data_IF_516849833141
#
_entry.id   IF_516849833141
#
_cell.length_a   1.000
_cell.length_b   1.000
_cell.length_c   1.000
_cell.angle_alpha   90.00
_cell.angle_beta   90.00
_cell.angle_gamma   90.00
#
_symmetry.space_group_name_H-M   'P 1'
#
loop_
_entity.id
_entity.type
_entity.pdbx_description
1 polymer ?
#
# COMPACT_ATOMS: atom_id res chain seq x y z
N UNK A 1 -15.26 -19.35 -19.08
CA UNK A 1 -15.72 -18.67 -20.47
C UNK A 1 -15.27 -17.13 -19.95
N UNK A 2 -14.09 -17.57 -20.67
CA UNK A 2 -12.90 -16.44 -20.16
C UNK A 2 -13.77 -15.00 -21.35
N UNK A 3 -13.49 -14.25 -20.05
CA UNK A 3 -14.03 -12.77 -20.47
C UNK A 3 -13.01 -11.54 -20.48
N UNK A 4 -13.39 -11.21 -21.59
CA UNK A 4 -12.16 -10.04 -22.12
C UNK A 4 -12.01 -8.65 -21.44
N UNK A 5 -10.58 -8.38 -21.60
CA UNK A 5 -9.93 -7.26 -20.93
C UNK A 5 -10.85 -6.10 -21.94
N UNK A 6 -10.78 -4.93 -21.83
CA UNK A 6 -11.97 -3.81 -22.60
C UNK A 6 -10.02 -2.84 -22.85
N UNK A 7 -10.05 -3.40 -24.40
CA UNK A 7 -8.45 -1.92 -24.86
C UNK A 7 -8.86 -1.09 -25.52
N UNK A 8 -8.77 0.12 -25.09
CA UNK A 8 -9.03 0.99 -26.34
C UNK A 8 -7.75 1.00 -27.17
N UNK A 9 -7.87 0.84 -28.55
CA UNK A 9 -6.54 0.64 -29.38
C UNK A 9 -6.22 2.02 -30.34
N UNK A 10 -4.98 2.34 -29.79
CA UNK A 10 -4.72 3.53 -30.85
C UNK A 10 -3.69 2.94 -31.51
N UNK A 11 -3.48 2.91 -32.53
CA UNK A 11 -2.19 2.51 -33.30
C UNK A 11 -1.82 3.66 -34.27
N UNK A 12 -0.85 4.22 -33.91
CA UNK A 12 -0.34 5.46 -34.50
C UNK A 12 0.81 6.15 -34.01
N UNK A 13 0.85 7.39 -34.24
CA UNK A 13 2.42 8.43 -33.11
C UNK A 13 2.41 8.52 -31.87
N UNK A 14 1.29 7.74 -31.34
CA UNK A 14 1.39 7.68 -29.95
C UNK A 14 1.96 6.52 -29.16
N UNK A 15 2.00 5.88 -29.92
CA UNK A 15 2.77 4.14 -29.85
C UNK A 15 4.04 4.63 -29.91
N UNK A 16 5.11 5.16 -30.13
CA UNK A 16 6.23 5.78 -30.33
C UNK A 16 6.50 6.44 -28.81
N UNK A 17 5.66 7.87 -29.08
CA UNK A 17 5.41 8.53 -28.15
C UNK A 17 5.94 7.84 -26.23
N UNK A 18 4.17 6.87 -26.43
CA UNK A 18 4.49 5.95 -25.45
C UNK A 18 5.47 5.22 -24.68
N UNK A 19 6.41 4.20 -25.72
CA UNK A 19 7.89 4.08 -25.72
C UNK A 19 8.89 4.63 -25.12
N UNK A 20 8.51 6.22 -25.50
CA UNK A 20 9.57 6.93 -25.24
C UNK A 20 9.71 6.95 -23.51
N UNK A 21 8.37 7.71 -23.51
CA UNK A 21 7.95 7.91 -22.25
C UNK A 21 7.89 6.83 -20.98
N UNK A 22 7.88 5.51 -21.97
CA UNK A 22 8.28 4.17 -21.05
C UNK A 22 9.72 3.83 -20.41
N UNK A 23 10.40 4.09 -21.49
CA UNK A 23 11.95 4.48 -21.49
C UNK A 23 12.56 5.30 -20.72
N UNK A 24 11.94 6.44 -20.45
CA UNK A 24 11.83 7.84 -19.25
C UNK A 24 11.33 7.28 -18.19
N UNK A 25 10.16 7.05 -18.32
CA UNK A 25 9.97 6.34 -16.67
C UNK A 25 10.76 4.91 -16.51
N UNK A 26 11.15 3.78 -16.86
CA UNK A 26 12.21 3.17 -16.75
C UNK A 26 13.40 3.89 -16.21
N UNK A 27 14.10 4.28 -16.79
CA UNK A 27 15.16 4.84 -16.48
C UNK A 27 15.42 6.05 -14.99
N UNK A 28 14.26 6.48 -14.97
CA UNK A 28 14.02 7.14 -13.20
C UNK A 28 14.09 6.37 -12.67
N UNK A 29 13.87 4.93 -12.46
CA UNK A 29 14.12 3.63 -11.46
C UNK A 29 15.37 2.81 -11.31
N UNK A 30 15.35 2.41 -12.22
CA UNK A 30 16.79 1.65 -13.17
C UNK A 30 17.81 1.89 -13.97
N UNK A 31 19.30 1.52 -13.73
CA UNK A 31 20.03 2.22 -14.79
C UNK A 31 19.33 1.59 -16.13
N UNK A 32 19.93 2.56 -17.18
CA UNK A 32 19.89 2.57 -18.79
C UNK A 32 19.49 1.70 -18.98
N UNK A 33 18.63 0.42 -19.98
CA UNK A 33 18.26 -0.41 -20.49
C UNK A 33 16.88 -0.29 -21.06
N UNK A 34 16.81 -1.67 -22.14
CA UNK A 34 15.30 -1.55 -22.98
C UNK A 34 14.52 -2.78 -21.61
N UNK A 35 13.20 -2.67 -21.08
CA UNK A 35 12.73 -3.78 -20.95
C UNK A 35 11.95 -4.33 -21.55
N UNK A 36 11.73 -5.43 -21.58
CA UNK A 36 10.57 -6.05 -22.09
C UNK A 36 9.42 -5.56 -22.27
N UNK A 37 8.46 -4.49 -23.21
CA UNK A 37 7.08 -3.52 -23.24
C UNK A 37 6.25 -4.74 -23.00
N UNK A 38 5.10 -4.88 -22.61
CA UNK A 38 4.45 -6.21 -22.65
C UNK A 38 3.12 -4.79 -22.85
N UNK A 39 2.82 -4.45 -23.98
CA UNK A 39 1.19 -4.17 -24.65
C UNK A 39 0.21 -5.25 -24.59
N UNK A 40 -0.80 -4.48 -24.02
CA UNK A 40 -2.01 -5.42 -24.85
C UNK A 40 -1.95 -7.21 -24.49
N UNK A 41 -2.09 -7.62 -23.32
CA UNK A 41 -2.39 -9.08 -23.51
C UNK A 41 -3.43 -9.45 -22.04
N UNK A 42 -4.07 -10.54 -22.14
CA UNK A 42 -4.95 -10.94 -21.47
C UNK A 42 -3.92 -12.44 -20.27
N UNK A 43 -2.48 -11.82 -20.65
CA UNK A 43 -1.63 -13.24 -20.29
C UNK A 43 -1.61 -12.93 -18.99
N UNK A 44 -1.25 -13.88 -18.36
CA UNK A 44 -0.06 -13.76 -17.14
C UNK A 44 1.22 -13.34 -17.78
N UNK A 45 2.41 -13.21 -16.65
CA UNK A 45 3.75 -12.09 -16.93
C UNK A 45 3.90 -13.20 -16.29
N UNK A 46 5.30 -14.09 -16.88
CA UNK A 46 6.08 -15.62 -16.32
C UNK A 46 7.40 -15.24 -16.43
N UNK A 47 7.96 -14.00 -16.83
CA UNK A 47 9.15 -13.80 -18.18
C UNK A 47 10.15 -13.67 -17.06
N UNK A 48 11.55 -14.54 -17.98
CA UNK A 48 12.28 -14.43 -17.32
C UNK A 48 13.73 -13.31 -17.33
N UNK A 49 13.11 -12.23 -18.03
CA UNK A 49 13.32 -10.51 -18.26
C UNK A 49 13.35 -9.34 -17.44
N UNK A 50 13.82 -8.40 -18.10
CA UNK A 50 13.57 -7.16 -17.28
C UNK A 50 11.83 -6.97 -17.44
N UNK A 51 10.58 -6.47 -16.89
CA UNK A 51 9.94 -6.88 -16.96
C UNK A 51 9.13 -5.12 -16.94
N UNK A 52 8.75 -4.55 -17.92
CA UNK A 52 7.90 -3.42 -17.78
C UNK A 52 6.54 -3.89 -17.94
N UNK A 53 5.87 -3.09 -17.07
CA UNK A 53 3.77 -2.96 -17.55
C UNK A 53 3.83 -1.52 -16.55
N UNK A 54 2.46 -0.88 -18.08
CA UNK A 54 2.76 -0.07 -17.93
C UNK A 54 1.11 0.02 -18.26
N UNK A 55 -0.19 0.44 -17.42
CA UNK A 55 -1.24 1.25 -17.95
C UNK A 55 -2.33 0.33 -18.52
N UNK A 56 -2.20 -1.08 -17.44
CA UNK A 56 -2.97 -2.57 -18.04
C UNK A 56 -4.07 -2.75 -16.66
N UNK A 57 -5.12 -3.33 -17.61
CA UNK A 57 -6.26 -3.64 -16.39
C UNK A 57 -5.96 -4.77 -16.36
N UNK A 58 -5.75 -5.80 -15.30
CA UNK A 58 -5.94 -7.10 -15.10
C UNK A 58 -7.24 -7.42 -14.70
N UNK A 59 -7.78 -8.22 -14.85
CA UNK A 59 -8.85 -8.92 -14.30
C UNK A 59 -9.69 -10.15 -14.50
N UNK A 60 -10.37 -10.61 -13.43
CA UNK A 60 -10.76 -12.11 -13.26
C UNK A 60 -9.57 -13.16 -13.37
N UNK A 61 -7.92 -13.04 -12.57
CA UNK A 61 -7.60 -13.64 -13.53
C UNK A 61 -6.98 -15.22 -11.91
N UNK A 62 -7.37 -16.20 -12.24
CA UNK A 62 -7.54 -17.28 -11.20
C UNK A 62 -7.35 -18.73 -12.22
N UNK A 63 -6.39 -19.39 -11.34
CA UNK A 63 -6.42 -19.14 -9.95
C UNK A 63 -4.50 -19.15 -9.69
N UNK A 64 -3.83 -18.52 -10.54
CA UNK A 64 -2.68 -18.46 -10.23
C UNK A 64 -1.69 -16.79 -10.65
N UNK A 65 -2.41 -15.79 -10.29
CA UNK A 65 -1.87 -14.69 -10.05
C UNK A 65 -1.54 -14.17 -11.42
N UNK A 66 -1.45 -12.56 -11.62
CA UNK A 66 -1.00 -11.98 -12.56
C UNK A 66 0.18 -11.87 -13.07
N UNK A 67 1.16 -11.56 -12.09
CA UNK A 67 2.79 -11.43 -12.38
C UNK A 67 3.13 -12.52 -11.66
N UNK A 68 3.96 -13.39 -12.22
CA UNK A 68 4.42 -14.60 -11.14
C UNK A 68 5.71 -14.50 -11.80
N UNK A 69 6.90 -13.96 -11.28
CA UNK A 69 8.45 -13.60 -11.99
C UNK A 69 9.16 -14.47 -10.76
N UNK A 70 10.00 -16.10 -10.71
CA UNK A 70 11.05 -15.76 -9.88
C UNK A 70 12.32 -16.00 -10.77
N UNK A 71 12.48 -15.01 -10.48
CA UNK A 71 13.74 -14.90 -11.42
C UNK A 71 14.76 -13.66 -10.93
N UNK A 72 16.20 -13.18 -10.86
CA UNK A 72 16.24 -12.02 -10.63
C UNK A 72 16.61 -11.10 -11.15
N UNK A 73 15.48 -10.90 -12.04
CA UNK A 73 15.64 -9.46 -12.89
C UNK A 73 14.25 -8.38 -12.73
N UNK A 74 14.31 -7.22 -13.07
CA UNK A 74 13.79 -6.24 -12.31
C UNK A 74 12.28 -5.93 -12.92
N UNK A 75 11.31 -5.57 -12.53
CA UNK A 75 10.11 -5.40 -12.54
C UNK A 75 9.48 -4.14 -12.08
N UNK A 76 9.11 -3.40 -13.11
CA UNK A 76 8.65 -1.89 -12.99
C UNK A 76 7.11 -2.06 -13.33
N UNK A 77 6.06 -2.02 -12.69
CA UNK A 77 4.63 -2.10 -12.94
C UNK A 77 4.41 -0.26 -12.56
N UNK A 78 3.20 -0.18 -13.50
CA UNK A 78 2.98 1.35 -13.67
C UNK A 78 1.91 1.39 -13.71
N UNK A 79 0.96 2.46 -13.21
CA UNK A 79 -0.43 2.77 -13.36
C UNK A 79 -1.42 1.94 -13.71
N UNK A 80 -1.01 0.18 -13.32
CA UNK A 80 -1.94 -0.36 -13.84
C UNK A 80 -2.96 -1.08 -12.34
N UNK A 81 -4.01 -1.88 -13.24
CA UNK A 81 -5.40 -2.44 -11.99
C UNK A 81 -5.34 -3.78 -12.03
N UNK A 82 -5.68 -4.04 -11.05
CA UNK A 82 -5.85 -5.54 -10.56
C UNK A 82 -7.22 -5.72 -9.82
N UNK A 83 -8.31 -6.47 -10.76
CA UNK A 83 -9.27 -6.61 -9.87
C UNK A 83 -9.35 -8.50 -9.96
N UNK A 84 -10.56 -8.89 -9.15
CA UNK A 84 -10.65 -9.98 -8.85
C UNK A 84 -9.60 -11.27 -8.96
N UNK A 85 -8.48 -10.77 -8.62
CA UNK A 85 -7.69 -11.21 -8.99
C UNK A 85 -7.07 -12.25 -7.98
N UNK A 86 -6.33 -13.81 -8.09
CA UNK A 86 -6.70 -14.79 -7.38
C UNK A 86 -5.32 -15.83 -7.66
N UNK A 87 -4.94 -16.17 -6.61
CA UNK A 87 -3.20 -16.91 -6.84
C UNK A 87 -3.71 -18.27 -5.53
N UNK A 88 -3.99 -19.45 -5.88
CA UNK A 88 -3.66 -20.68 -5.17
C UNK A 88 -2.58 -20.63 -4.80
N UNK A 89 -1.49 -20.52 -5.57
CA UNK A 89 -0.25 -21.03 -5.31
C UNK A 89 0.35 -20.59 -3.91
N UNK A 90 1.14 -22.02 -3.25
CA UNK A 90 1.75 -21.50 -1.87
C UNK A 90 2.99 -20.64 -1.54
N UNK A 91 3.29 -19.95 -2.84
CA UNK A 91 4.81 -19.53 -2.82
C UNK A 91 4.32 -18.10 -2.31
N UNK A 92 3.08 -17.56 -2.85
CA UNK A 92 3.00 -16.05 -2.62
C UNK A 92 2.36 -15.07 -4.00
N UNK A 93 1.49 -14.01 -3.23
CA UNK A 93 1.25 -12.94 -4.34
C UNK A 93 0.04 -13.15 -4.68
N UNK A 94 -1.08 -12.55 -4.67
CA UNK A 94 -2.55 -12.93 -5.33
C UNK A 94 -2.80 -12.36 -6.75
N UNK A 95 -1.94 -11.20 -6.56
CA UNK A 95 -1.88 -10.31 -8.18
C UNK A 95 -0.37 -9.91 -8.37
N UNK A 96 0.64 -10.27 -7.81
CA UNK A 96 2.06 -10.06 -8.04
C UNK A 96 2.65 -10.56 -7.35
N UNK A 97 3.75 -12.21 -7.44
CA UNK A 97 4.20 -12.83 -7.31
C UNK A 97 6.17 -12.59 -7.82
N UNK A 98 7.50 -12.00 -6.87
CA UNK A 98 8.10 -11.16 -7.42
C UNK A 98 9.31 -11.70 -6.79
N UNK A 99 10.20 -12.54 -6.81
CA UNK A 99 11.11 -12.96 -5.87
C UNK A 99 12.76 -12.61 -7.05
N UNK A 100 13.64 -12.21 -6.03
CA UNK A 100 15.31 -11.43 -6.80
C UNK A 100 14.80 -10.31 -7.17
N UNK A 101 16.14 -9.56 -7.89
CA UNK A 101 15.80 -8.72 -8.49
C UNK A 101 15.53 -7.27 -7.83
N UNK A 102 15.04 -6.41 -8.31
CA UNK A 102 14.16 -5.27 -8.11
C UNK A 102 12.58 -4.84 -8.27
N UNK A 103 12.12 -4.03 -7.39
CA UNK A 103 10.48 -4.61 -7.73
C UNK A 103 10.04 -3.12 -7.61
N UNK A 104 9.47 -2.43 -8.19
CA UNK A 104 8.82 -1.01 -8.15
C UNK A 104 7.55 -1.59 -8.53
N UNK A 105 6.23 -1.01 -7.98
CA UNK A 105 5.00 -0.92 -8.09
C UNK A 105 4.38 0.22 -7.65
N UNK A 106 3.71 1.52 -9.00
CA UNK A 106 3.30 2.48 -8.74
C UNK A 106 2.12 3.15 -9.56
N UNK A 107 1.48 3.98 -8.47
CA UNK A 107 -0.30 3.91 -8.89
C UNK A 107 -0.93 3.09 -9.22
N UNK A 108 -0.92 2.04 -8.42
CA UNK A 108 -1.40 0.48 -8.42
C UNK A 108 -3.02 0.45 -7.62
N UNK A 109 -4.05 0.20 -8.22
CA UNK A 109 -5.56 0.21 -8.07
C UNK A 109 -5.47 -1.20 -8.17
N UNK A 110 -5.93 -2.00 -6.87
CA UNK A 110 -6.26 -3.28 -6.26
C UNK A 110 -7.89 -3.46 -5.67
N UNK A 111 -8.52 -4.24 -6.15
CA UNK A 111 -9.75 -4.64 -5.76
C UNK A 111 -9.71 -5.82 -5.48
N UNK A 112 -10.38 -6.62 -4.41
CA UNK A 112 -10.40 -7.92 -4.59
C UNK A 112 -9.70 -9.16 -4.99
N UNK A 113 -8.34 -8.88 -4.59
CA UNK A 113 -7.21 -9.65 -4.45
C UNK A 113 -7.55 -10.80 -3.72
N UNK A 114 -7.13 -11.96 -3.90
CA UNK A 114 -6.58 -12.88 -2.69
C UNK A 114 -5.30 -14.45 -3.55
N UNK A 115 -5.04 -14.81 -2.10
CA UNK A 115 -4.30 -15.50 -1.99
C UNK A 115 -5.27 -16.83 -1.26
N UNK A 116 -4.38 -18.01 -1.40
CA UNK A 116 -4.50 -19.09 -0.54
C UNK A 116 -4.22 -18.56 1.09
N UNK A 117 -5.60 -19.09 2.29
CA UNK A 117 -6.02 -19.02 2.66
C UNK A 117 -4.95 -19.68 3.83
N UNK A 118 -4.20 -20.61 3.74
CA UNK A 118 -3.82 -21.51 4.28
C UNK A 118 -2.05 -21.34 4.41
N UNK A 119 -1.83 -20.67 2.95
CA UNK A 119 0.05 -20.77 2.91
C UNK A 119 0.15 -19.64 2.51
N UNK A 120 -0.53 -18.99 1.87
CA UNK A 120 -0.12 -17.46 0.96
C UNK A 120 0.62 -16.45 1.57
N UNK A 121 1.41 -15.66 1.29
CA UNK A 121 2.27 -14.58 1.77
C UNK A 121 1.66 -13.45 0.95
N UNK A 122 1.27 -12.72 0.19
CA UNK A 122 0.61 -11.76 0.00
C UNK A 122 -0.87 -11.31 -0.88
N UNK A 123 -1.80 -11.49 -0.40
CA UNK A 123 -3.12 -11.23 -1.12
C UNK A 123 -3.32 -10.32 -2.34
N UNK A 124 -2.64 -9.32 -2.23
CA UNK A 124 -2.25 -8.88 -3.37
C UNK A 124 -0.97 -8.88 -3.99
N UNK A 125 0.38 -8.63 -3.50
CA UNK A 125 1.53 -8.54 -3.57
C UNK A 125 2.47 -9.25 -3.02
N UNK A 126 3.38 -10.34 -3.44
CA UNK A 126 4.53 -10.83 -2.43
C UNK A 126 6.03 -10.58 -3.36
N UNK A 127 6.69 -9.66 -2.69
CA UNK A 127 7.62 -9.00 -3.73
C UNK A 127 9.19 -9.43 -2.65
N UNK A 128 10.23 -10.26 -3.14
CA UNK A 128 11.44 -10.29 -2.45
C UNK A 128 12.49 -9.69 -3.56
N UNK A 129 13.08 -8.54 -2.86
CA UNK A 129 14.24 -8.03 -3.67
C UNK A 129 15.46 -8.70 -3.14
N UNK A 130 16.68 -8.68 -4.23
CA UNK A 130 18.05 -9.03 -3.89
C UNK A 130 18.42 -8.90 -2.45
N UNK A 131 19.30 -9.40 -1.94
CA UNK A 131 19.77 -9.33 -0.20
C UNK A 131 20.18 -7.54 -1.11
N UNK A 132 20.89 -7.18 -1.32
CA UNK A 132 21.78 -5.86 -1.25
C UNK A 132 20.97 -4.65 -0.80
N UNK A 133 21.35 -3.69 -0.01
CA UNK A 133 21.16 -2.55 0.05
C UNK A 133 21.02 -1.32 -1.16
N UNK A 134 21.03 -1.39 -2.09
CA UNK A 134 20.50 -0.75 -3.21
C UNK A 134 19.56 -1.39 -3.54
N UNK A 135 19.14 -2.43 -4.08
CA UNK A 135 18.13 -3.29 -4.57
C UNK A 135 16.78 -2.55 -3.62
N UNK A 136 15.93 -1.75 -5.31
CA UNK A 136 14.76 -1.46 -4.84
C UNK A 136 13.70 -1.84 -4.71
N UNK A 137 12.76 -1.90 -3.63
CA UNK A 137 11.50 -2.82 -3.23
C UNK A 137 10.84 -1.57 -2.96
N UNK A 138 9.85 -1.53 -3.85
CA UNK A 138 8.96 -0.09 -3.21
C UNK A 138 7.38 -0.47 -4.00
N UNK A 139 6.65 0.17 -3.44
CA UNK A 139 4.83 0.54 -3.59
C UNK A 139 4.93 2.21 -3.22
N UNK A 140 4.40 2.50 -4.20
CA UNK A 140 4.22 3.95 -4.20
C UNK A 140 3.17 4.83 -4.95
N UNK A 141 2.00 5.92 -4.17
CA UNK A 141 0.75 6.00 -4.96
C UNK A 141 -0.59 4.97 -5.30
N UNK A 142 -0.23 4.15 -4.16
CA UNK A 142 -1.41 3.13 -4.65
C UNK A 142 -2.46 2.59 -3.66
N UNK A 143 -3.77 2.01 -4.26
CA UNK A 143 -5.00 2.03 -2.94
C UNK A 143 -5.04 0.42 -3.51
N UNK A 144 -4.97 -0.24 -2.31
CA UNK A 144 -5.79 -1.58 -2.57
C UNK A 144 -6.70 -2.06 -1.74
N UNK A 145 -7.92 -2.26 -1.92
CA UNK A 145 -9.24 -2.61 -1.33
C UNK A 145 -9.83 -4.20 -1.27
N UNK A 146 -10.22 -4.34 -0.43
CA UNK A 146 -10.35 -5.77 -0.06
C UNK A 146 -9.77 -7.01 -0.48
N UNK A 147 -8.47 -7.22 0.04
CA UNK A 147 -7.84 -8.08 0.38
C UNK A 147 -7.73 -9.14 1.01
N UNK A 148 -7.67 -10.27 0.41
CA UNK A 148 -8.04 -11.56 1.72
C UNK A 148 -7.04 -12.71 1.62
N UNK A 149 -6.34 -13.23 2.70
CA UNK A 149 -4.88 -14.06 2.48
C UNK A 149 -4.69 -14.56 3.68
N UNK A 150 -3.20 -15.78 3.43
CA UNK A 150 -2.80 -15.94 4.41
C UNK A 150 -2.73 -15.35 5.70
N UNK A 151 -1.43 -14.45 5.24
CA UNK A 151 -0.16 -13.56 5.79
C UNK A 151 -0.91 -12.34 5.74
N UNK A 152 0.02 -11.50 4.76
CA UNK A 152 -0.15 -10.71 4.69
C UNK A 152 -1.33 -9.56 2.90
N UNK A 153 -1.47 -8.47 3.00
CA UNK A 153 -2.06 -7.77 1.68
C UNK A 153 -0.71 -7.70 0.82
N UNK A 154 -0.20 -6.94 1.63
CA UNK A 154 1.06 -6.51 0.88
C UNK A 154 2.28 -7.01 1.85
N UNK A 155 3.45 -7.34 1.12
CA UNK A 155 4.34 -8.12 1.71
C UNK A 155 5.58 -8.12 1.15
N UNK A 156 6.84 -7.49 1.16
CA UNK A 156 8.02 -6.98 1.14
C UNK A 156 9.16 -7.67 1.54
N UNK A 157 9.68 -7.93 1.34
CA UNK A 157 10.95 -8.90 2.01
C UNK A 157 12.60 -8.47 0.95
N UNK A 158 13.58 -7.93 1.68
CA UNK A 158 14.93 -7.27 1.45
C UNK A 158 14.76 -6.41 0.64
N UNK A 159 15.86 -5.77 0.28
CA UNK A 159 16.06 -4.49 -0.43
C UNK A 159 16.14 -3.43 0.51
N UNK A 160 15.84 -2.12 -0.36
CA UNK A 160 15.34 -1.24 0.21
C UNK A 160 14.01 -1.01 0.09
N UNK A 161 13.26 -0.98 1.19
CA UNK A 161 11.79 -0.82 1.21
C UNK A 161 10.86 0.19 1.51
N UNK A 162 10.36 0.61 0.38
CA UNK A 162 9.55 2.03 0.59
C UNK A 162 8.26 1.96 0.08
N UNK A 163 7.15 1.67 1.08
CA UNK A 163 5.81 1.48 0.73
C UNK A 163 5.16 3.20 1.66
N UNK A 164 5.08 3.95 -0.02
CA UNK A 164 4.77 5.72 0.32
C UNK A 164 3.51 5.74 -0.24
N UNK A 165 2.91 6.85 0.35
CA UNK A 165 1.75 7.63 -0.18
C UNK A 165 0.15 6.39 -0.43
N UNK A 166 0.14 5.56 0.25
CA UNK A 166 -0.88 4.17 -0.16
C UNK A 166 -1.67 3.94 1.17
N UNK A 167 -3.05 3.50 0.31
CA UNK A 167 -3.96 3.36 1.13
C UNK A 167 -3.78 1.23 1.00
N UNK A 168 -4.25 0.98 2.36
CA UNK A 168 -4.58 -0.18 2.36
C UNK A 168 -5.45 -0.68 3.15
N UNK A 169 -7.32 -0.86 2.40
CA UNK A 169 -8.42 -1.25 3.02
C UNK A 169 -8.68 -2.14 3.09
N UNK A 170 -9.61 -3.07 3.83
CA UNK A 170 -10.80 -4.20 4.17
C UNK A 170 -9.63 -5.21 4.05
N UNK A 171 -8.77 -4.91 4.20
CA UNK A 171 -8.17 -6.65 3.85
C UNK A 171 -8.61 -7.76 5.20
N UNK A 172 -8.62 -9.00 5.21
CA UNK A 172 -8.84 -9.77 5.86
C UNK A 172 -8.11 -11.02 5.66
N UNK A 173 -7.67 -11.03 6.59
CA UNK A 173 -5.84 -12.17 6.37
C UNK A 173 -6.36 -13.05 7.93
N UNK A 174 -5.84 -14.23 7.03
CA UNK A 174 -6.19 -14.94 8.54
C UNK A 174 -5.06 -15.18 9.38
N UNK A 175 -3.92 -14.95 9.50
CA UNK A 175 -2.75 -15.02 9.52
C UNK A 175 -1.85 -13.38 10.54
N UNK A 176 -1.09 -12.71 9.63
CA UNK A 176 -0.45 -11.48 10.14
C UNK A 176 -0.96 -10.19 10.13
N UNK A 177 -0.61 -9.70 9.19
CA UNK A 177 -1.11 -8.13 9.06
C UNK A 177 -2.16 -7.47 7.79
N UNK A 178 -2.26 -6.28 7.80
CA UNK A 178 -2.17 -5.37 6.51
C UNK A 178 -1.15 -5.61 5.34
N UNK A 179 -0.12 -5.33 5.94
CA UNK A 179 1.03 -5.27 5.44
C UNK A 179 2.53 -5.69 5.93
N UNK A 180 3.54 -6.40 5.23
CA UNK A 180 4.85 -6.56 5.85
C UNK A 180 5.36 -6.28 5.27
N UNK A 181 6.72 -5.43 6.08
CA UNK A 181 8.30 -5.33 5.08
C UNK A 181 8.46 -6.35 6.16
N UNK A 182 10.07 -6.48 5.23
CA UNK A 182 10.84 -8.08 6.19
C UNK A 182 12.45 -7.93 5.69
N UNK A 183 12.90 -8.40 7.04
CA UNK A 183 14.73 -8.22 6.56
C UNK A 183 15.09 -7.09 5.94
N UNK A 184 14.66 -5.95 5.35
CA UNK A 184 15.33 -4.66 5.21
C UNK A 184 16.22 -4.68 4.88
N UNK A 185 17.60 -4.50 3.51
CA UNK A 185 18.89 -4.46 3.49
C UNK A 185 19.94 -3.39 3.84
N UNK A 186 18.44 -2.40 3.29
CA UNK A 186 18.97 -0.28 3.84
C UNK A 186 17.70 -0.20 3.97
N UNK A 187 17.32 0.90 3.58
CA UNK A 187 16.42 1.81 3.87
C UNK A 187 14.56 0.80 4.23
N UNK A 188 13.96 1.44 5.57
CA UNK A 188 12.89 0.25 5.61
C UNK A 188 12.36 1.51 5.86
N UNK A 189 10.78 1.98 4.81
CA UNK A 189 10.35 3.35 5.37
C UNK A 189 8.55 2.99 4.93
N UNK A 190 7.90 3.31 5.55
CA UNK A 190 6.28 3.32 5.82
C UNK A 190 6.08 4.84 5.68
N UNK A 191 5.54 5.52 5.02
CA UNK A 191 5.39 7.08 4.53
C UNK A 191 4.21 7.28 4.77
N UNK A 192 3.18 8.58 5.11
CA UNK A 192 2.05 9.32 4.18
C UNK A 192 1.06 8.24 3.63
N UNK A 193 0.84 7.01 4.20
CA UNK A 193 -0.24 6.06 3.98
C UNK A 193 -1.04 5.82 5.01
N UNK A 194 -2.32 5.14 4.40
CA UNK A 194 -3.32 5.04 5.53
C UNK A 194 -3.90 3.74 5.80
N UNK A 195 -3.91 3.42 7.15
CA UNK A 195 -4.33 1.19 6.86
C UNK A 195 -5.71 1.68 7.70
N UNK A 196 -6.79 1.16 6.71
CA UNK A 196 -7.84 1.28 7.25
C UNK A 196 -9.18 0.15 7.39
N UNK A 197 -9.71 0.21 7.99
CA UNK A 197 -10.88 -0.78 8.51
C UNK A 197 -10.50 -2.70 7.94
N UNK A 198 -8.78 -2.60 8.77
CA UNK A 198 -8.17 -3.78 8.29
C UNK A 198 -8.49 -4.59 9.33
N UNK A 199 -8.81 -6.18 9.14
CA UNK A 199 -8.90 -6.98 10.17
C UNK A 199 -8.03 -8.29 10.11
N UNK A 200 -7.34 -8.61 11.26
CA UNK A 200 -6.37 -9.79 11.11
C UNK A 200 -6.80 -10.57 12.40
N UNK A 201 -6.58 -12.19 12.44
CA UNK A 201 -7.02 -13.29 13.12
C UNK A 201 -5.89 -13.04 14.47
N UNK A 202 -4.12 -13.27 13.80
CA UNK A 202 -3.67 -13.75 14.78
C UNK A 202 -2.36 -12.73 16.00
N UNK A 203 -1.65 -11.50 14.10
CA UNK A 203 -0.32 -10.70 14.62
C UNK A 203 -0.45 -9.51 15.03
N UNK A 204 -0.30 -8.73 13.88
CA UNK A 204 -0.16 -7.18 14.21
C UNK A 204 -1.80 -6.55 12.38
N UNK A 205 -1.53 -5.19 13.13
CA UNK A 205 -2.24 -4.76 11.66
C UNK A 205 -0.93 -4.33 10.67
N UNK A 206 0.23 -3.71 10.87
CA UNK A 206 1.30 -3.68 10.10
C UNK A 206 2.66 -4.91 10.78
N UNK A 207 3.23 -5.24 10.28
CA UNK A 207 4.63 -5.65 10.85
C UNK A 207 5.98 -5.89 9.88
N UNK A 208 7.18 -5.37 10.77
CA UNK A 208 8.25 -4.77 10.36
C UNK A 208 9.28 -5.92 11.05
N UNK A 209 9.97 -6.10 10.09
CA UNK A 209 10.55 -7.61 10.35
C UNK A 209 12.44 -7.87 10.62
N UNK A 210 13.06 -8.13 11.61
CA UNK A 210 13.97 -8.09 11.40
C UNK A 210 15.08 -7.32 10.73
N UNK A 211 15.21 -6.23 11.25
CA UNK A 211 15.53 -4.98 11.02
C UNK A 211 15.51 -3.36 11.34
N UNK A 212 16.24 -2.03 11.71
CA UNK A 212 15.40 -0.78 11.71
C UNK A 212 14.23 -0.78 10.56
N UNK A 213 13.51 -0.13 11.26
CA UNK A 213 12.19 -0.14 10.53
C UNK A 213 11.74 1.60 10.81
N UNK A 214 11.12 2.11 9.66
CA UNK A 214 10.22 3.54 9.86
C UNK A 214 8.98 3.92 10.09
N UNK A 215 8.40 4.30 10.64
CA UNK A 215 6.75 5.27 10.36
C UNK A 215 6.18 6.52 10.46
N UNK A 216 6.28 6.58 8.96
CA UNK A 216 6.59 8.66 9.52
C UNK A 216 5.29 9.24 8.40
N UNK A 217 4.47 9.66 9.52
CA UNK A 217 2.83 10.50 8.24
C UNK A 217 1.89 10.04 8.20
N UNK A 218 1.83 9.04 8.81
CA UNK A 218 0.71 7.87 8.51
C UNK A 218 -0.34 7.95 9.99
N UNK A 219 -1.70 7.15 9.04
CA UNK A 219 -2.82 6.99 9.55
C UNK A 219 -3.31 5.90 9.82
N UNK A 220 -3.67 5.00 11.00
CA UNK A 220 -3.57 3.75 11.15
C UNK A 220 -5.51 3.85 12.05
N UNK A 221 -6.22 3.73 11.38
CA UNK A 221 -8.30 3.95 11.28
C UNK A 221 -9.05 2.75 11.67
N UNK A 222 -9.67 2.81 12.44
CA UNK A 222 -11.07 1.79 12.63
C UNK A 222 -10.27 0.24 12.29
N UNK A 223 -8.80 -0.15 13.06
CA UNK A 223 -8.32 -1.05 12.25
C UNK A 223 -8.78 -2.39 13.60
N UNK A 224 -8.82 -3.83 13.56
CA UNK A 224 -9.08 -4.73 14.17
C UNK A 224 -8.32 -5.96 14.35
N UNK A 225 -7.39 -5.73 15.20
CA UNK A 225 -6.61 -7.07 16.24
C UNK A 225 -7.67 -7.74 16.93
N UNK A 226 -7.45 -9.29 17.16
CA UNK A 226 -8.06 -10.03 18.29
C UNK A 226 -7.03 -9.44 19.36
N UNK A 227 -8.42 -10.41 20.89
CA UNK A 227 -7.70 -10.33 22.04
C UNK A 227 -6.27 -11.55 21.94
N UNK A 228 -5.05 -11.15 22.68
CA UNK A 228 -3.96 -12.26 22.12
C UNK A 228 -3.15 -11.78 21.51
N UNK A 229 -3.60 -10.90 20.07
CA UNK A 229 -2.44 -10.23 19.49
C UNK A 229 -1.60 -9.55 20.10
N UNK A 230 -0.37 -9.34 19.33
CA UNK A 230 0.59 -8.38 19.40
C UNK A 230 0.35 -6.79 19.76
N UNK A 231 -0.29 -6.60 18.64
CA UNK A 231 -1.07 -5.27 18.66
C UNK A 231 -1.35 -4.35 16.98
N UNK A 232 -1.12 -3.10 17.14
CA UNK A 232 -1.90 -2.68 15.82
C UNK A 232 -0.25 -2.75 14.77
N UNK A 233 0.58 -2.04 15.17
CA UNK A 233 1.79 -2.32 14.69
C UNK A 233 3.10 -3.23 15.17
N UNK A 234 3.83 -3.43 14.67
CA UNK A 234 4.70 -3.76 15.78
C UNK A 234 6.09 -4.22 14.76
N UNK A 235 7.16 -5.18 15.49
CA UNK A 235 8.31 -6.09 15.32
C UNK A 235 9.54 -5.20 14.56
N UNK A 236 11.11 -5.85 15.08
CA UNK A 236 11.75 -5.29 14.79
C UNK A 236 12.02 -3.75 15.57
N UNK A 237 13.09 -3.18 15.58
CA UNK A 237 13.32 -1.43 16.18
C UNK A 237 12.59 -0.65 15.17
N UNK A 238 11.50 -0.41 15.79
CA UNK A 238 11.03 0.74 14.83
C UNK A 238 10.93 1.97 15.70
N UNK A 239 11.09 3.01 14.18
CA UNK A 239 10.92 4.54 14.83
C UNK A 239 9.71 5.18 14.46
N UNK A 240 8.71 5.72 14.89
CA UNK A 240 7.39 5.80 14.72
C UNK A 240 7.72 7.33 15.01
N UNK A 241 6.91 7.99 14.01
CA UNK A 241 6.80 9.56 13.98
C UNK A 241 5.27 10.52 13.17
N UNK A 242 4.79 11.34 13.60
CA UNK A 242 4.03 12.22 13.08
C UNK A 242 2.65 11.23 12.86
N UNK A 243 2.08 10.46 13.29
CA UNK A 243 1.37 9.15 13.00
C UNK A 243 -0.04 9.26 13.85
N UNK A 244 -1.11 9.18 13.13
CA UNK A 244 -2.31 8.70 13.97
C UNK A 244 -2.51 7.70 14.00
N UNK A 245 -3.16 7.29 15.17
CA UNK A 245 -4.02 5.68 15.76
C UNK A 245 -5.41 6.34 16.23
N UNK A 246 -6.34 6.38 15.32
CA UNK A 246 -7.72 6.35 15.51
C UNK A 246 -8.78 4.91 15.64
N UNK A 247 -10.13 4.90 17.02
CA UNK A 247 -10.79 4.08 16.82
C UNK A 247 -9.86 2.37 16.81
N UNK A 248 -8.99 2.44 16.54
CA UNK A 248 -8.60 0.76 16.74
C UNK A 248 -8.98 -0.04 17.83
N UNK A 249 -9.36 -1.36 17.58
CA UNK A 249 -9.82 -2.32 18.32
C UNK A 249 -8.54 -3.36 18.36
N UNK A 250 -8.11 -3.91 19.80
CA UNK A 250 -6.67 -5.05 19.82
C UNK A 250 -6.58 -4.76 21.39
N UNK A 251 -5.44 -5.39 21.18
CA UNK A 251 -4.83 -5.54 23.08
C UNK A 251 -3.37 -4.56 23.21
N UNK A 252 -3.17 -4.32 22.29
CA UNK A 252 -2.12 -3.24 22.29
C UNK A 252 -2.25 -2.21 20.74
N UNK A 253 -1.48 -1.05 21.27
CA UNK A 253 -1.28 -0.20 19.90
C UNK A 253 0.10 -0.55 19.38
N UNK A 254 1.14 -1.03 20.00
CA UNK A 254 2.61 -0.83 19.65
C UNK A 254 3.12 -2.72 20.11
N UNK A 255 3.58 -3.52 19.83
CA UNK A 255 4.77 -4.50 20.55
C UNK A 255 5.77 -4.31 19.42
N UNK A 256 6.86 -3.67 20.16
CA UNK A 256 8.22 -3.12 19.03
C UNK A 256 9.63 -3.87 19.78
N UNK A 257 10.42 -4.17 19.22
CA UNK A 257 12.09 -4.31 19.77
C UNK A 257 12.85 -3.50 20.21
N UNK A 258 13.38 -3.62 21.15
CA UNK A 258 14.37 -3.32 21.80
C UNK A 258 14.90 -1.95 20.86
N UNK A 259 15.19 -0.65 20.89
CA UNK A 259 16.03 0.91 20.20
C UNK A 259 14.47 1.04 19.74
N UNK A 260 13.34 1.17 19.77
CA UNK A 260 12.05 1.76 19.27
C UNK A 260 11.67 2.84 19.81
N UNK A 261 11.02 3.64 19.35
CA UNK A 261 10.89 5.18 19.76
C UNK A 261 9.67 4.93 18.90
N UNK A 262 8.50 6.26 19.66
CA UNK A 262 7.36 6.74 19.22
C UNK A 262 7.41 7.83 19.84
N UNK A 263 7.50 9.18 18.85
CA UNK A 263 7.04 10.48 18.60
C UNK A 263 6.58 11.09 18.39
N UNK A 264 6.02 12.05 18.68
CA UNK A 264 4.77 12.95 17.93
C UNK A 264 3.50 12.09 17.26
N UNK A 265 2.96 11.32 18.14
CA UNK A 265 1.85 10.46 17.59
C UNK A 265 0.84 10.91 18.34
N UNK A 266 -0.53 10.39 17.60
CA UNK A 266 -2.08 10.92 18.33
C UNK A 266 -2.70 9.60 18.33
N UNK A 267 -3.50 9.36 19.58
CA UNK A 267 -4.24 8.25 20.16
C UNK A 267 -5.86 8.74 20.06
N UNK A 268 -6.79 8.27 19.26
CA UNK A 268 -7.57 8.59 19.25
C UNK A 268 -8.60 8.03 19.41
N UNK A 269 -9.78 7.50 20.83
CA UNK A 269 -10.60 6.88 20.81
C UNK A 269 -10.07 5.29 20.22
N UNK A 270 -9.18 5.14 20.59
CA UNK A 270 -8.72 3.70 20.29
C UNK A 270 -9.17 2.65 21.85
N UNK A 271 -9.94 1.80 21.29
CA UNK A 271 -10.53 0.55 22.47
C UNK A 271 -9.50 -0.89 22.36
N UNK A 272 -8.20 -0.51 23.33
CA UNK A 272 -7.01 -1.21 23.75
C UNK A 272 -6.59 -1.33 24.99
N UNK A 273 -6.13 -2.45 25.40
CA UNK A 273 -5.71 -2.47 26.90
C UNK A 273 -4.85 -1.78 27.18
N UNK A 274 -3.90 -1.66 26.14
CA UNK A 274 -2.39 -0.30 26.48
C UNK A 274 -2.04 0.07 24.97
N UNK A 275 -1.52 1.48 25.11
CA UNK A 275 -0.94 2.03 24.49
C UNK A 275 0.46 0.84 23.81
N UNK A 276 1.42 0.62 24.52
CA UNK A 276 2.34 0.00 24.28
C UNK A 276 2.09 -1.73 25.06
N UNK A 277 2.63 -3.07 24.87
CA UNK A 277 2.75 -4.55 25.09
C UNK A 277 3.76 -4.12 26.35
N UNK A 278 3.73 -4.66 27.42
CA UNK A 278 4.34 -4.59 28.79
C UNK A 278 6.00 -5.09 28.24
N UNK A 279 5.87 -6.52 27.32
CA UNK A 279 7.24 -6.78 26.98
C UNK A 279 7.87 -5.92 25.98
N UNK A 280 7.65 -4.83 25.73
CA UNK A 280 8.29 -3.75 24.18
C UNK A 280 8.94 -2.87 25.34
N UNK A 281 10.00 -2.39 24.75
CA UNK A 281 11.31 -1.87 25.45
C UNK A 281 11.31 -0.36 24.88
N UNK A 282 10.05 0.05 23.90
CA UNK A 282 9.67 1.35 22.90
C UNK A 282 9.89 2.22 24.13
N UNK A 283 10.52 3.66 23.60
CA UNK A 283 10.12 5.04 24.08
C UNK A 283 9.12 5.51 23.44
N UNK A 284 8.23 5.89 24.57
CA UNK A 284 7.06 6.64 23.99
C UNK A 284 7.06 8.22 24.33
N UNK A 285 7.40 8.79 23.30
CA UNK A 285 7.10 10.60 23.75
C UNK A 285 6.06 11.04 23.85
N UNK A 286 5.95 12.42 24.01
CA UNK A 286 4.43 12.82 24.70
C UNK A 286 3.43 12.63 22.81
N UNK A 287 2.05 12.22 23.65
CA UNK A 287 1.03 12.33 22.77
C UNK A 287 0.90 14.00 22.09
N UNK A 288 0.87 13.94 20.89
CA UNK A 288 0.34 15.32 20.05
C UNK A 288 -1.01 15.21 19.36
N UNK A 289 -1.99 16.43 19.61
CA UNK A 289 -2.92 16.68 18.24
C UNK A 289 -2.50 16.69 17.04
N UNK A 290 -2.49 15.89 15.94
CA UNK A 290 -2.18 15.82 14.60
C UNK A 290 -3.24 16.47 13.73
N UNK A 291 -3.35 16.88 12.89
CA UNK A 291 -4.40 16.73 11.57
C UNK A 291 -4.33 15.28 10.41
N UNK A 292 -5.53 15.02 10.01
CA UNK A 292 -5.66 13.74 9.19
C UNK A 292 -5.01 14.16 7.51
N UNK A 293 -3.86 13.78 7.77
CA UNK A 293 -3.41 13.66 6.10
C UNK A 293 -3.86 12.90 4.80
N UNK A 294 -4.53 12.58 4.56
CA UNK A 294 -5.12 12.17 3.75
C UNK A 294 -4.66 11.84 2.49
N UNK A 295 -3.47 11.04 1.73
CA UNK A 295 -2.78 11.81 1.10
C UNK A 295 -3.11 10.26 0.05
N UNK A 296 -3.99 10.78 -0.81
CA UNK A 296 -4.46 10.45 -2.41
C UNK A 296 -4.38 10.85 -3.30
N UNK A 297 -2.78 10.41 -3.31
CA UNK A 297 -2.31 10.92 -5.24
C UNK A 297 -3.27 10.28 -6.46
N UNK A 298 -4.38 10.81 -6.64
CA UNK A 298 -5.74 9.93 -8.00
C UNK A 298 -5.19 8.39 -7.39
N UNK A 299 -6.99 8.33 -7.43
CA UNK A 299 -7.29 7.16 -7.80
C UNK A 299 -7.96 7.34 -9.44
N UNK A 300 -7.13 7.95 -10.38
CA UNK A 300 -8.06 8.03 -11.56
C UNK A 300 -8.26 6.89 -12.13
N UNK A 301 -7.22 5.72 -11.88
CA UNK A 301 -7.93 4.08 -13.04
C UNK A 301 -8.55 3.17 -11.58
N UNK A 302 -8.98 3.75 -10.76
CA UNK A 302 -9.91 2.77 -9.95
C UNK A 302 -11.26 3.61 -10.24
N UNK A 303 -12.20 2.48 -10.85
CA UNK A 303 -13.38 2.44 -10.72
C UNK A 303 -14.29 2.76 -9.33
N UNK A 304 -14.41 4.08 -8.94
CA UNK A 304 -15.61 4.10 -7.48
C UNK A 304 -16.94 3.20 -7.61
N UNK A 305 -17.26 2.63 -6.38
CA UNK A 305 -18.60 2.25 -6.48
C UNK A 305 -19.24 2.28 -5.59
N UNK A 306 -19.04 3.39 -4.41
CA UNK A 306 -19.21 3.58 -3.60
C UNK A 306 -18.81 4.91 -2.78
N UNK A 307 -19.72 6.00 -2.50
CA UNK A 307 -19.24 7.11 -2.02
C UNK A 307 -19.60 7.16 -0.41
N UNK A 308 -18.42 7.65 0.33
CA UNK A 308 -18.30 7.88 1.54
C UNK A 308 -18.82 9.07 2.03
N UNK A 309 -19.88 9.12 3.11
CA UNK A 309 -20.12 10.34 3.74
C UNK A 309 -19.29 11.03 4.64
N UNK A 310 -18.61 11.92 4.52
CA UNK A 310 -17.60 12.63 5.39
C UNK A 310 -18.52 13.64 5.75
N UNK A 311 -19.61 13.60 5.84
CA UNK A 311 -20.27 14.75 6.27
C UNK A 311 -20.36 15.57 8.08
N UNK A 312 -18.80 15.01 8.54
CA UNK A 312 -18.19 15.69 9.46
C UNK A 312 -16.71 15.43 9.52
N UNK A 313 -16.24 16.46 8.43
CA UNK A 313 -14.43 17.08 8.22
C UNK A 313 -14.91 18.15 9.71
N UNK A 314 -14.12 17.43 11.09
CA UNK A 314 -13.90 18.38 11.75
C UNK A 314 -12.78 19.45 11.15
N UNK A 315 -13.48 20.43 10.67
CA UNK A 315 -12.47 21.77 10.61
C UNK A 315 -12.44 22.32 12.10
N UNK A 316 -11.41 21.78 12.89
CA UNK A 316 -10.73 22.43 14.22
C UNK A 316 -9.86 23.87 13.28
N UNK A 317 -10.98 24.87 14.03
CA UNK A 317 -10.78 26.16 13.67
C UNK A 317 -9.77 26.36 14.30
N UNK A 318 -8.19 26.71 13.58
CA UNK A 318 -7.46 27.63 14.32
C UNK A 318 -7.94 28.91 13.82
N UNK A 319 -7.82 29.23 15.43
CA UNK A 319 -8.65 30.61 15.73
C UNK A 319 -7.77 31.40 15.47
N UNK A 320 -7.82 32.66 14.34
CA UNK A 320 -7.37 33.71 13.98
C UNK A 320 -7.80 34.32 12.30
N UNK A 321 -9.15 34.72 13.36
CA UNK A 321 -9.89 35.37 11.92
C UNK A 321 -9.11 36.93 12.00
N UNK A 322 -8.55 36.85 10.49
CA UNK A 322 -7.81 38.20 10.07
C UNK A 322 -9.13 38.41 8.93
N UNK A 323 -9.52 39.72 9.61
CA UNK A 323 -10.64 40.08 8.10
C UNK A 323 -9.96 40.41 7.01
N UNK A 324 -10.16 39.60 6.30
CA UNK A 324 -9.79 40.61 4.58
C UNK A 324 -11.15 41.26 4.29
N UNK A 325 -11.38 42.23 4.05
CA UNK A 325 -12.29 43.42 3.32
C UNK A 325 -12.29 42.72 1.76
N UNK A 326 -14.06 42.32 1.85
CA UNK A 326 -14.92 42.00 0.40
C UNK A 326 -13.55 43.03 -0.61
N UNK A 327 -13.29 42.81 -1.89
CA UNK A 327 -13.25 43.81 -3.06
C UNK A 327 -13.92 42.53 -3.94
N UNK A 328 -15.01 42.28 -4.54
CA UNK A 328 -15.39 41.94 -5.70
C UNK A 328 -14.67 41.89 -6.97
N UNK A 329 -14.04 41.30 -7.32
CA UNK A 329 -14.05 41.10 -8.95
C UNK A 329 -12.69 40.15 -9.58
N UNK A 330 -13.37 38.54 -9.74
CA UNK A 330 -12.18 37.91 -10.84
C UNK A 330 -13.35 36.60 -11.15
N UNK A 331 -13.47 36.52 -12.28
CA UNK A 331 -14.51 35.95 -13.35
C UNK A 331 -13.78 34.41 -13.34
N UNK A 332 -14.66 33.75 -13.72
CA UNK A 332 -14.60 32.51 -14.08
C UNK A 332 -13.26 31.71 -14.64
N UNK A 333 -12.58 31.19 -13.82
CA UNK A 333 -12.17 29.52 -14.50
C UNK A 333 -11.81 28.44 -13.45
N UNK A 334 -12.59 27.28 -13.68
CA UNK A 334 -12.05 25.90 -13.68
C UNK A 334 -11.27 24.92 -12.61
N UNK A 335 -11.69 26.10 -11.13
CA UNK A 335 -11.18 25.32 -9.78
C UNK A 335 -12.26 24.54 -9.57
N UNK A 336 -12.45 23.43 -10.26
CA UNK A 336 -12.71 22.25 -9.58
C UNK A 336 -11.55 21.55 -8.83
N UNK A 337 -11.42 21.91 -7.63
CA UNK A 337 -10.63 21.12 -6.55
C UNK A 337 -11.44 19.87 -6.48
N UNK A 338 -10.42 18.54 -6.67
CA UNK A 338 -10.76 17.08 -7.14
C UNK A 338 -11.02 16.92 -5.18
N UNK A 339 -12.17 16.68 -4.66
CA UNK A 339 -12.64 15.92 -3.39
C UNK A 339 -12.24 14.40 -3.90
N UNK A 340 -10.98 14.14 -3.01
CA UNK A 340 -10.82 13.01 -2.74
C UNK A 340 -11.78 11.81 -2.24
N UNK A 341 -12.38 11.04 -2.91
CA UNK A 341 -13.06 9.80 -2.78
C UNK A 341 -12.12 9.02 -1.83
N UNK A 342 -12.24 8.50 -0.89
CA UNK A 342 -12.04 7.00 0.08
C UNK A 342 -12.90 5.95 -0.78
N UNK A 343 -12.31 4.72 -1.37
CA UNK A 343 -12.85 3.81 -1.81
C UNK A 343 -12.70 3.16 -0.28
N UNK A 344 -13.57 3.34 0.00
CA UNK A 344 -14.60 1.49 0.90
C UNK A 344 -15.29 0.95 0.57
N UNK A 345 -15.08 -0.09 0.64
CA UNK A 345 -15.76 -1.29 0.17
C UNK A 345 -16.24 -2.33 1.07
N UNK A 346 -16.84 -2.40 2.12
CA UNK A 346 -17.66 -2.85 2.71
C UNK A 346 -19.24 -3.61 2.50
N UNK A 347 -19.15 -4.74 2.51
CA UNK A 347 -20.36 -4.88 1.96
C UNK A 347 -21.39 -5.95 3.34
N UNK A 348 -22.27 -5.51 3.96
CA UNK A 348 -23.37 -5.36 4.98
C UNK A 348 -23.11 -7.28 5.32
#
# INVERSE_FOLDING_TARGET
MEKRALILPILGISSMLRIHQAIADWENYYPPGAPIYINNGSSRITESNDVFVDNCVFQNFSPNGVIQIDASNNLLVLSCSFLNSYSQNSNGGGSIYKMGGQSVQARICSYNTSESMSTGWGGHSYTKANGDSVSLNSLYQSTIAISKGHYNCVAMSQGNQLLTSSNISFAYNTGNVAYALWETTGVGVFNYSTIYNNTVLKEYIGFHGSSSHKIITCNFLDNKAPSGSAGIVGSAPLNIYNTIFKNNTGQYIFNCGSGSSVTNCSYLSNNVIAILNPSSSAIIGDSINLSFHLNHLSTFNCQNEYSLDFSNPVLVNTGETKKVEETEDYKSNNDISPVYILMAIGFN
#
